data_IF_747491050170
#
_entry.id   IF_747491050170
#
_cell.length_a   1.000
_cell.length_b   1.000
_cell.length_c   1.000
_cell.angle_alpha   90.00
_cell.angle_beta   90.00
_cell.angle_gamma   90.00
#
_symmetry.space_group_name_H-M   'P 1'
#
loop_
_entity.id
_entity.type
_entity.pdbx_description
1 polymer ?
#
# COMPACT_ATOMS: atom_id res chain seq x y z
N UNK A 1 18.54 19.11 -29.20
CA UNK A 1 19.89 18.56 -28.28
C UNK A 1 19.16 18.42 -26.82
N UNK A 2 18.17 17.82 -26.57
CA UNK A 2 18.24 16.98 -25.14
C UNK A 2 19.12 16.32 -24.21
N UNK A 3 20.15 16.82 -23.68
CA UNK A 3 20.92 15.78 -23.07
C UNK A 3 20.26 15.36 -21.85
N UNK A 4 19.76 13.98 -22.30
CA UNK A 4 18.98 12.89 -21.05
C UNK A 4 20.72 13.66 -19.89
N UNK A 5 20.32 13.57 -18.64
CA UNK A 5 20.77 13.59 -17.47
C UNK A 5 20.36 12.26 -17.12
N UNK A 6 21.10 10.89 -17.44
CA UNK A 6 21.51 9.73 -16.83
C UNK A 6 21.44 9.97 -15.97
N UNK A 7 20.85 9.42 -14.61
CA UNK A 7 20.73 9.16 -13.26
C UNK A 7 21.94 8.40 -13.17
N UNK A 8 23.22 9.16 -12.37
CA UNK A 8 24.49 8.97 -12.01
C UNK A 8 24.00 7.62 -11.22
N UNK A 9 23.01 7.49 -10.51
CA UNK A 9 22.57 6.67 -9.25
C UNK A 9 23.09 4.89 -9.39
N UNK A 10 23.30 4.76 -10.38
CA UNK A 10 23.24 3.05 -10.84
C UNK A 10 24.91 2.93 -10.57
N UNK A 11 25.79 3.99 -10.46
CA UNK A 11 27.23 3.57 -10.22
C UNK A 11 27.87 3.23 -9.08
N UNK A 12 27.10 3.87 -7.74
CA UNK A 12 27.84 2.94 -7.40
C UNK A 12 27.32 1.43 -6.92
N UNK A 13 27.75 0.48 -6.92
CA UNK A 13 27.86 -0.83 -6.21
C UNK A 13 27.94 -0.95 -4.78
N UNK A 14 26.37 -0.95 -4.21
CA UNK A 14 26.51 -1.83 -3.32
C UNK A 14 25.47 -2.56 -3.67
N UNK A 15 26.10 -4.14 -3.77
CA UNK A 15 25.69 -4.95 -3.95
C UNK A 15 24.65 -5.69 -3.60
N UNK A 16 23.97 -4.85 -3.44
CA UNK A 16 22.37 -5.67 -3.31
C UNK A 16 21.74 -6.81 -4.21
N UNK A 17 21.45 -7.84 -3.16
CA UNK A 17 20.56 -9.46 -4.07
C UNK A 17 19.69 -9.20 -5.16
N UNK A 18 18.94 -8.45 -5.13
CA UNK A 18 17.74 -8.08 -5.84
C UNK A 18 17.01 -6.32 -5.88
N UNK A 19 16.34 -6.19 -7.09
CA UNK A 19 15.85 -4.93 -7.02
C UNK A 19 14.37 -5.16 -6.92
N UNK A 20 13.38 -4.55 -6.27
CA UNK A 20 11.77 -4.67 -6.07
C UNK A 20 11.40 -4.32 -6.41
N UNK A 21 9.74 -4.03 -7.16
CA UNK A 21 9.24 -3.16 -7.56
C UNK A 21 8.00 -2.94 -6.40
N UNK A 22 8.32 -1.91 -5.72
CA UNK A 22 7.40 -2.08 -4.67
C UNK A 22 5.90 -0.90 -4.98
N UNK A 23 4.73 -1.03 -5.21
CA UNK A 23 3.80 -0.28 -4.85
C UNK A 23 3.17 0.05 -3.45
N UNK A 24 3.09 1.89 -3.05
CA UNK A 24 2.98 2.03 -1.95
C UNK A 24 1.89 3.33 -1.54
N UNK A 25 1.22 3.19 -0.78
CA UNK A 25 0.11 4.48 -0.50
C UNK A 25 -0.40 4.01 0.81
N UNK A 26 -1.50 5.08 1.35
CA UNK A 26 -2.05 5.10 2.51
C UNK A 26 -3.79 4.95 2.51
N UNK A 27 -4.17 4.15 3.17
CA UNK A 27 -5.72 3.99 3.27
C UNK A 27 -6.05 4.68 4.98
N UNK A 28 -6.92 5.43 4.90
CA UNK A 28 -7.83 5.28 6.09
C UNK A 28 -9.17 4.05 6.37
N UNK A 29 -8.76 3.24 7.75
CA UNK A 29 -9.62 2.80 8.44
C UNK A 29 -10.39 3.46 9.68
N UNK A 30 -11.81 3.32 9.90
CA UNK A 30 -12.40 3.97 10.65
C UNK A 30 -13.71 2.99 10.98
N UNK A 31 -14.44 4.03 11.61
CA UNK A 31 -15.99 3.96 11.88
C UNK A 31 -17.10 4.92 11.19
N UNK A 32 -16.86 5.04 10.02
CA UNK A 32 -17.90 4.99 9.02
C UNK A 32 -18.22 4.15 8.72
N UNK A 33 -19.24 2.97 8.80
CA UNK A 33 -19.54 1.95 7.92
C UNK A 33 -20.16 1.96 6.47
N UNK A 34 -19.50 1.00 5.64
CA UNK A 34 -19.40 1.09 4.39
C UNK A 34 -20.32 -0.33 4.21
N UNK A 35 -21.34 -0.16 3.87
CA UNK A 35 -22.41 -1.07 2.89
C UNK A 35 -21.70 -1.71 1.76
N UNK A 36 -22.29 -2.93 1.92
CA UNK A 36 -21.88 -3.68 0.66
C UNK A 36 -22.79 -4.81 0.20
N UNK A 37 -23.00 -5.29 -0.67
CA UNK A 37 -24.11 -6.58 -0.96
C UNK A 37 -23.73 -7.87 -0.36
N UNK A 38 -24.32 -8.59 0.08
CA UNK A 38 -25.04 -9.41 0.94
C UNK A 38 -25.82 -10.67 0.48
N UNK A 39 -25.68 -12.16 0.36
CA UNK A 39 -26.92 -12.74 0.41
C UNK A 39 -27.81 -12.69 1.27
N UNK A 40 -29.10 -12.71 1.56
CA UNK A 40 -30.25 -13.23 2.00
C UNK A 40 -31.28 -14.15 1.45
N UNK A 41 -31.92 -14.54 2.08
CA UNK A 41 -33.08 -15.46 1.93
C UNK A 41 -34.13 -15.06 1.09
N UNK A 42 -35.03 -15.62 0.06
CA UNK A 42 -35.70 -14.74 -0.85
C UNK A 42 -36.86 -14.18 -0.25
N UNK A 43 -37.21 -12.83 0.02
CA UNK A 43 -38.20 -12.50 0.39
C UNK A 43 -37.63 -11.92 2.12
N UNK A 44 -36.70 -11.65 2.42
CA UNK A 44 -36.18 -11.13 3.19
C UNK A 44 -34.95 -9.96 2.94
N UNK A 45 -35.28 -8.82 3.37
CA UNK A 45 -34.39 -7.61 3.65
C UNK A 45 -33.68 -7.88 4.66
N UNK A 46 -32.37 -7.82 4.44
CA UNK A 46 -31.48 -7.57 5.57
C UNK A 46 -30.95 -5.87 6.23
N UNK A 47 -31.49 -6.09 7.89
CA UNK A 47 -30.96 -4.98 8.41
C UNK A 47 -29.56 -5.10 9.11
N UNK A 48 -28.83 -3.90 8.57
CA UNK A 48 -27.22 -3.74 9.12
C UNK A 48 -27.04 -2.59 9.93
N UNK A 49 -26.42 -2.61 11.11
CA UNK A 49 -25.95 -1.63 11.71
C UNK A 49 -25.41 -0.23 10.79
N UNK A 50 -25.80 0.34 11.09
CA UNK A 50 -24.56 1.37 10.25
C UNK A 50 -24.46 2.71 11.40
N UNK A 51 -23.16 3.46 11.35
CA UNK A 51 -23.12 4.33 11.90
C UNK A 51 -22.12 5.52 11.03
N UNK A 52 -21.95 7.08 11.44
CA UNK A 52 -20.98 7.48 10.67
C UNK A 52 -19.82 8.31 11.49
N UNK A 53 -19.40 7.65 12.34
CA UNK A 53 -18.34 8.27 13.30
C UNK A 53 -17.16 8.57 12.84
N UNK A 54 -16.70 10.07 13.15
CA UNK A 54 -15.26 10.70 12.39
C UNK A 54 -14.28 10.37 12.84
N UNK A 55 -13.67 8.76 13.68
CA UNK A 55 -12.42 8.44 14.19
C UNK A 55 -11.99 7.37 12.75
N UNK A 56 -10.60 7.41 12.78
CA UNK A 56 -10.02 6.86 12.32
C UNK A 56 -8.55 6.40 12.30
N UNK A 57 -7.87 5.33 11.96
CA UNK A 57 -6.27 5.53 11.68
C UNK A 57 -6.14 5.51 10.26
N UNK A 58 -4.63 5.52 9.48
CA UNK A 58 -4.07 5.43 8.74
C UNK A 58 -3.07 3.95 8.62
N UNK A 59 -3.27 3.21 7.10
CA UNK A 59 -2.75 2.49 7.16
C UNK A 59 -1.61 2.97 5.93
N UNK A 60 -0.71 2.23 6.46
CA UNK A 60 0.74 2.78 5.15
C UNK A 60 1.36 1.57 4.60
N UNK A 61 0.61 0.70 3.29
CA UNK A 61 1.04 -0.42 2.51
C UNK A 61 1.79 -0.42 1.83
N UNK A 62 2.78 -1.00 1.49
CA UNK A 62 3.80 -1.37 0.32
C UNK A 62 3.50 -2.89 0.13
N UNK A 63 3.48 -3.27 -1.18
CA UNK A 63 3.18 -4.54 -1.62
C UNK A 63 3.91 -4.74 -3.04
N UNK A 64 4.96 -5.51 -3.28
CA UNK A 64 5.96 -6.24 -4.38
C UNK A 64 5.60 -6.10 -5.05
N UNK A 65 5.17 -6.09 -6.43
CA UNK A 65 4.92 -6.28 -7.83
C UNK A 65 5.15 -8.31 -8.12
N UNK A 66 6.08 -8.37 -8.27
CA UNK A 66 6.75 -9.64 -8.25
C UNK A 66 6.22 -10.56 -7.38
N UNK A 67 7.02 -10.96 -6.20
CA UNK A 67 6.66 -11.17 -5.16
C UNK A 67 5.62 -11.79 -4.51
N UNK A 68 4.31 -10.51 -4.25
CA UNK A 68 3.81 -10.02 -3.54
C UNK A 68 3.78 -10.09 -2.25
N UNK A 69 5.06 -10.14 -1.57
CA UNK A 69 5.29 -9.83 -0.46
C UNK A 69 4.90 -8.33 -0.25
N UNK A 70 4.68 -7.89 1.23
CA UNK A 70 3.97 -6.63 2.06
C UNK A 70 4.58 -6.12 2.85
N UNK A 71 4.02 -5.24 3.09
CA UNK A 71 4.74 -4.34 4.92
C UNK A 71 3.79 -3.17 5.27
N UNK A 72 3.30 -3.39 6.37
CA UNK A 72 2.34 -2.18 6.52
C UNK A 72 2.54 -1.85 7.65
N UNK A 73 1.93 -0.68 8.34
CA UNK A 73 2.30 0.10 9.33
C UNK A 73 1.15 0.73 9.47
N UNK A 74 0.79 0.69 10.89
CA UNK A 74 -0.87 1.10 11.29
C UNK A 74 -0.43 2.71 11.76
N UNK A 75 -1.30 3.59 11.28
CA UNK A 75 -0.23 5.36 11.88
C UNK A 75 -1.31 5.93 12.83
N UNK A 76 -0.89 6.81 13.39
CA UNK A 76 -2.07 7.79 14.29
C UNK A 76 -2.26 9.14 12.88
N UNK A 77 -1.68 9.44 11.85
CA UNK A 77 -1.61 10.53 11.03
C UNK A 77 -1.06 10.12 9.73
N UNK A 78 -1.04 10.79 8.59
CA UNK A 78 -0.84 10.45 7.67
C UNK A 78 0.07 12.26 7.54
N UNK A 79 1.22 12.19 7.24
CA UNK A 79 2.36 12.91 7.04
C UNK A 79 3.52 12.96 6.77
N UNK A 80 4.41 13.75 6.47
CA UNK A 80 5.99 13.46 6.56
C UNK A 80 6.48 12.67 7.75
N UNK A 81 6.39 12.53 8.74
CA UNK A 81 6.91 11.98 10.04
C UNK A 81 6.48 10.73 10.24
N UNK A 82 5.52 10.14 9.69
CA UNK A 82 4.87 8.72 9.68
C UNK A 82 5.35 8.65 8.29
N UNK A 83 5.45 9.12 6.71
CA UNK A 83 6.43 8.28 6.01
C UNK A 83 7.75 8.48 6.11
N UNK A 84 8.23 8.65 7.12
CA UNK A 84 9.71 8.83 7.29
C UNK A 84 9.94 7.60 8.17
N UNK A 85 9.33 7.11 9.33
CA UNK A 85 8.98 6.11 9.83
C UNK A 85 8.95 4.75 9.04
N UNK A 86 8.08 4.90 7.86
CA UNK A 86 7.71 4.30 6.79
C UNK A 86 8.99 3.36 6.04
N UNK A 87 9.39 4.96 6.03
CA UNK A 87 10.81 4.23 4.74
C UNK A 87 11.99 3.69 5.75
N UNK A 88 11.84 4.09 6.95
CA UNK A 88 12.98 3.12 7.64
C UNK A 88 12.55 2.38 7.98
N UNK A 89 11.28 1.89 8.43
CA UNK A 89 11.27 0.44 8.70
C UNK A 89 10.97 -0.71 7.39
N UNK A 90 10.75 0.03 6.20
CA UNK A 90 10.78 -0.86 4.78
C UNK A 90 12.24 -0.95 4.77
N UNK A 91 12.74 0.36 4.81
CA UNK A 91 14.44 -0.76 4.75
C UNK A 91 14.93 -1.41 5.51
N UNK A 92 14.87 -1.34 6.61
CA UNK A 92 14.96 -2.33 7.27
C UNK A 92 14.40 -4.09 7.53
N UNK A 93 13.21 -3.90 6.77
CA UNK A 93 12.76 -5.09 6.59
C UNK A 93 13.48 -5.87 5.21
N UNK A 94 14.09 -4.75 4.37
CA UNK A 94 14.71 -5.31 3.34
C UNK A 94 15.64 -4.45 3.45
N UNK A 95 17.22 -5.15 3.91
CA UNK A 95 17.98 -4.71 4.08
C UNK A 95 19.43 -4.27 2.96
N UNK A 96 19.20 -5.84 2.10
CA UNK A 96 19.83 -5.92 1.22
C UNK A 96 19.28 -6.17 -0.01
N UNK A 97 17.94 -5.45 -0.13
CA UNK A 97 17.58 -5.50 -1.42
C UNK A 97 17.44 -3.69 -2.13
N UNK A 98 17.65 -3.59 -3.12
CA UNK A 98 16.73 -2.08 -3.56
C UNK A 98 15.56 -2.17 -3.76
N UNK A 99 15.21 -1.29 -3.35
CA UNK A 99 13.74 -0.66 -3.62
C UNK A 99 13.24 0.27 -4.59
N UNK A 100 12.78 0.38 -5.63
CA UNK A 100 11.56 1.37 -6.20
C UNK A 100 10.69 0.85 -5.83
N UNK A 101 10.51 2.47 -4.84
CA UNK A 101 8.87 2.36 -4.50
C UNK A 101 8.50 3.24 -5.14
N UNK A 102 7.15 2.75 -6.00
CA UNK A 102 6.01 4.21 -6.79
C UNK A 102 5.04 3.84 -5.55
N UNK A 103 4.98 5.18 -5.90
CA UNK A 103 4.24 6.19 -5.24
C UNK A 103 3.22 7.00 -6.37
N UNK A 104 2.21 7.81 -5.53
CA UNK A 104 1.17 8.39 -5.81
C UNK A 104 1.90 10.13 -6.07
N UNK A 105 1.31 11.43 -6.56
CA UNK A 105 2.07 12.57 -5.72
C UNK A 105 1.28 13.10 -4.79
N UNK A 106 1.02 12.51 -3.56
CA UNK A 106 0.72 13.39 -2.38
C UNK A 106 1.73 14.20 -2.17
N UNK A 107 1.44 15.67 -1.46
CA UNK A 107 2.42 16.53 -1.26
C UNK A 107 3.70 16.13 0.18
N UNK A 108 3.53 14.93 1.16
CA UNK A 108 3.97 15.01 1.67
C UNK A 108 4.90 13.55 1.24
N UNK A 109 5.12 12.82 -0.30
CA UNK A 109 5.91 12.10 -0.63
C UNK A 109 7.08 12.68 -1.72
N UNK A 110 6.56 14.03 -1.40
CA UNK A 110 7.66 15.05 -2.06
C UNK A 110 8.10 16.38 -1.57
N UNK A 111 8.47 16.26 0.01
CA UNK A 111 8.49 16.79 1.22
C UNK A 111 10.11 16.73 0.83
N UNK A 112 10.69 17.73 1.30
CA UNK A 112 12.17 18.06 1.23
C UNK A 112 12.80 17.16 2.75
N UNK A 113 11.54 17.05 3.59
CA UNK A 113 11.89 16.87 4.69
C UNK A 113 11.73 15.25 5.32
N UNK A 114 11.91 14.21 3.89
CA UNK A 114 12.39 12.86 3.37
C UNK A 114 13.36 12.22 3.74
N UNK A 115 13.61 11.34 4.59
CA UNK A 115 14.89 11.29 4.84
C UNK A 115 14.89 9.60 4.44
N UNK A 116 15.49 10.04 2.84
CA UNK A 116 15.77 8.33 1.97
C UNK A 116 16.62 7.58 2.32
N UNK A 117 16.58 6.15 2.62
CA UNK A 117 17.12 5.41 2.82
C UNK A 117 18.34 5.29 1.66
N UNK A 118 19.15 4.31 1.72
CA UNK A 118 20.35 4.01 0.51
C UNK A 118 19.81 3.51 -0.39
N UNK A 119 19.18 2.08 -0.22
CA UNK A 119 18.41 1.33 -0.63
C UNK A 119 17.16 1.24 -1.10
N UNK A 120 16.42 2.73 -1.19
CA UNK A 120 15.38 3.13 -1.95
C UNK A 120 15.39 4.52 -2.82
N UNK A 121 14.59 4.21 -4.24
CA UNK A 121 14.14 5.25 -4.88
C UNK A 121 12.92 5.30 -5.33
N UNK A 122 12.65 6.35 -5.10
CA UNK A 122 11.07 6.75 -5.26
C UNK A 122 10.97 6.56 -7.15
N UNK A 123 9.98 6.18 -7.61
CA UNK A 123 8.98 6.46 -8.89
C UNK A 123 7.52 7.10 -8.32
N UNK A 124 6.95 8.27 -9.34
CA UNK A 124 5.92 8.16 -9.06
C UNK A 124 4.76 8.09 -10.29
N UNK A 125 3.74 7.80 -10.39
CA UNK A 125 2.65 7.44 -11.22
C UNK A 125 2.30 9.03 -11.78
N UNK A 126 1.79 9.18 -12.74
CA UNK A 126 0.79 10.20 -13.73
C UNK A 126 -0.05 10.86 -12.56
N UNK A 127 -0.12 11.66 -11.97
CA UNK A 127 -1.04 12.66 -11.03
C UNK A 127 -2.96 11.66 -12.00
N UNK A 128 -3.37 11.47 -10.82
CA UNK A 128 -5.27 11.15 -11.00
C UNK A 128 -4.84 9.90 -12.03
N UNK A 129 -4.24 9.05 -11.68
CA UNK A 129 -4.09 7.72 -11.72
C UNK A 129 -4.14 6.44 -11.27
N UNK A 130 -5.13 6.20 -10.20
CA UNK A 130 -5.20 5.65 -8.58
C UNK A 130 -5.13 4.17 -9.69
N UNK A 131 -5.78 4.18 -10.77
CA UNK A 131 -5.74 2.49 -11.84
C UNK A 131 -4.20 1.87 -11.89
N UNK A 132 -3.18 2.96 -12.00
CA UNK A 132 -2.12 2.70 -12.11
C UNK A 132 -1.45 2.16 -10.82
N UNK A 133 -1.89 2.09 -9.85
CA UNK A 133 -1.41 2.14 -8.39
C UNK A 133 -1.59 0.20 -7.91
N UNK A 134 -1.28 -0.32 -8.05
CA UNK A 134 -2.51 -1.60 -7.82
C UNK A 134 -2.59 -2.12 -6.14
N UNK A 135 -1.91 -1.27 -5.06
CA UNK A 135 -2.19 -1.23 -3.97
C UNK A 135 -3.51 -0.80 -3.51
N UNK A 136 -4.58 -0.07 -4.56
CA UNK A 136 -5.68 0.44 -4.11
C UNK A 136 -6.57 -0.88 -4.39
N UNK A 137 -6.08 -1.85 -5.02
CA UNK A 137 -7.32 -3.12 -5.27
C UNK A 137 -6.40 -4.09 -4.17
N UNK A 138 -5.86 -3.93 -3.40
CA UNK A 138 -5.37 -4.47 -1.58
C UNK A 138 -6.45 -3.62 -0.75
N UNK A 139 -5.86 -2.89 -0.62
CA UNK A 139 -7.05 -2.07 0.19
C UNK A 139 -8.63 -2.38 -0.37
N UNK A 140 -8.84 -2.30 -1.13
CA UNK A 140 -10.36 -2.84 -1.62
C UNK A 140 -10.59 -4.13 -1.04
N UNK A 141 -9.68 -5.24 -0.92
CA UNK A 141 -9.72 -6.72 -0.89
C UNK A 141 -9.52 -6.42 0.93
N UNK A 142 -8.83 -5.48 1.12
CA UNK A 142 -8.52 -5.53 2.97
C UNK A 142 -10.47 -5.18 3.84
N UNK A 143 -10.85 -3.79 2.83
CA UNK A 143 -12.05 -3.23 3.05
C UNK A 143 -13.33 -4.68 3.01
N UNK A 144 -13.30 -5.58 1.89
CA UNK A 144 -14.13 -6.31 1.49
C UNK A 144 -14.19 -7.70 2.71
N UNK A 145 -12.54 -7.92 3.15
CA UNK A 145 -12.54 -8.85 4.21
C UNK A 145 -13.41 -8.91 5.47
N UNK A 146 -13.48 -7.49 6.01
CA UNK A 146 -13.74 -7.46 7.15
C UNK A 146 -14.28 -6.15 7.45
N UNK A 147 -14.62 -5.16 6.31
CA UNK A 147 -15.26 -3.91 6.87
C UNK A 147 -16.25 -3.82 6.51
N UNK A 148 -16.96 -4.27 5.29
CA UNK A 148 -18.16 -4.16 4.91
C UNK A 148 -19.29 -5.02 6.00
N UNK A 149 -20.06 -4.17 5.92
CA UNK A 149 -21.52 -4.36 6.80
C UNK A 149 -21.15 -4.55 8.28
N UNK A 150 -20.14 -4.43 8.02
CA UNK A 150 -19.92 -3.65 10.04
C UNK A 150 -20.02 -2.40 11.25
N UNK A 151 -19.90 -2.43 12.18
CA UNK A 151 -20.59 -1.49 12.96
C UNK A 151 -19.09 -1.83 14.01
N UNK A 152 -18.37 -0.79 14.27
CA UNK A 152 -17.70 -1.27 14.84
C UNK A 152 -17.42 -0.06 16.18
N UNK A 153 -17.48 -0.18 17.32
CA UNK A 153 -17.99 0.26 18.54
C UNK A 153 -16.71 0.81 19.26
N UNK A 154 -15.54 0.65 19.26
CA UNK A 154 -14.30 1.64 19.20
C UNK A 154 -13.31 1.60 18.20
N UNK A 155 -12.23 2.60 18.38
CA UNK A 155 -11.41 2.80 17.18
C UNK A 155 -10.38 1.53 17.47
N UNK A 156 -10.44 1.16 18.46
CA UNK A 156 -9.10 -0.02 18.59
C UNK A 156 -9.75 -1.40 18.16
N UNK A 157 -11.44 -1.69 17.81
CA UNK A 157 -12.07 -2.74 17.61
C UNK A 157 -11.64 -2.36 15.85
N UNK A 158 -11.69 -1.37 15.04
CA UNK A 158 -11.11 -1.34 13.53
C UNK A 158 -9.35 -1.52 13.66
N UNK A 159 -9.00 -1.26 14.46
CA UNK A 159 -7.19 -1.56 14.63
C UNK A 159 -6.78 -2.77 14.58
N UNK A 160 -7.57 -3.74 15.66
CA UNK A 160 -7.02 -5.34 15.87
C UNK A 160 -7.78 -5.97 14.55
N UNK A 161 -9.12 -5.49 14.14
CA UNK A 161 -9.84 -5.74 13.08
C UNK A 161 -8.77 -6.14 11.43
N UNK A 162 -8.33 -5.02 11.79
CA UNK A 162 -7.24 -4.25 10.26
C UNK A 162 -6.17 -5.50 10.76
N UNK A 163 -5.60 -5.69 11.60
CA UNK A 163 -4.25 -6.21 12.04
C UNK A 163 -4.96 -7.80 11.43
N UNK A 164 -5.57 -8.45 12.27
CA UNK A 164 -5.93 -9.56 12.04
C UNK A 164 -5.88 -9.82 10.12
N UNK A 165 -6.30 -8.57 9.50
CA UNK A 165 -6.83 -9.27 8.22
C UNK A 165 -5.26 -9.27 7.07
N UNK A 166 -4.99 -7.89 7.92
CA UNK A 166 -3.57 -8.26 7.42
C UNK A 166 -2.22 -9.10 7.59
N UNK A 167 -2.59 -9.85 8.78
CA UNK A 167 -1.94 -11.07 8.98
C UNK A 167 -2.44 -12.66 8.41
N UNK A 168 -3.74 -12.53 7.80
CA UNK A 168 -3.95 -13.18 6.79
C UNK A 168 -4.23 -13.02 5.32
N UNK A 169 -3.65 -11.86 4.79
CA UNK A 169 -3.00 -11.55 4.01
C UNK A 169 -1.58 -12.23 3.34
N UNK A 170 -2.42 -13.72 2.60
CA UNK A 170 -0.76 -14.57 2.23
C UNK A 170 -0.02 -13.55 0.44
N UNK A 171 0.73 -13.91 0.65
CA UNK A 171 1.70 -13.27 -1.05
C UNK A 171 1.20 -14.15 -1.98
N UNK A 172 0.50 -15.33 -2.38
CA UNK A 172 0.04 -15.31 -2.87
C UNK A 172 -1.23 -14.64 -3.38
N UNK A 173 -1.92 -14.58 -2.95
CA UNK A 173 -3.12 -13.47 -3.20
C UNK A 173 -2.73 -11.91 -3.30
N UNK A 174 -2.51 -11.27 -3.15
CA UNK A 174 -1.47 -10.20 -2.90
C UNK A 174 -0.89 -10.01 -4.73
N UNK A 175 -0.46 -11.22 -4.66
CA UNK A 175 0.80 -11.08 -6.05
C UNK A 175 -0.62 -10.97 -7.26
N UNK A 176 -1.52 -12.30 -6.71
CA UNK A 176 -2.41 -12.19 -8.02
C UNK A 176 -3.33 -10.92 -8.05
N UNK A 177 -2.95 -9.84 -6.60
CA UNK A 177 -3.97 -8.28 -6.95
C UNK A 177 -3.39 -7.52 -7.60
N UNK A 178 -1.49 -7.24 -7.06
CA UNK A 178 -0.78 -6.52 -7.20
C UNK A 178 0.23 -7.31 -9.02
N UNK A 179 -0.14 -7.95 -9.45
CA UNK A 179 0.71 -8.65 -10.94
C UNK A 179 0.06 -7.57 -11.80
N UNK A 180 0.80 -7.13 -12.92
CA UNK A 180 0.49 -6.63 -13.97
C UNK A 180 1.53 -7.02 -15.10
N UNK A 181 0.83 -8.18 -16.20
CA UNK A 181 1.67 -8.04 -17.32
C UNK A 181 2.78 -7.29 -18.21
N UNK A 182 2.31 -5.78 -18.27
CA UNK A 182 3.35 -5.08 -18.66
C UNK A 182 4.58 -5.12 -17.44
N UNK A 183 4.25 -5.03 -16.11
CA UNK A 183 5.48 -5.10 -15.59
C UNK A 183 6.81 -6.02 -15.68
N UNK A 184 6.44 -6.92 -16.86
CA UNK A 184 7.33 -8.19 -16.70
C UNK A 184 7.71 -7.98 -18.17
N UNK A 185 7.06 -7.44 -19.39
CA UNK A 185 7.55 -7.05 -20.54
C UNK A 185 8.93 -6.52 -21.04
N UNK A 186 9.14 -5.62 -19.89
CA UNK A 186 10.45 -4.99 -19.62
C UNK A 186 11.74 -5.81 -19.22
N UNK A 187 11.37 -6.97 -18.46
CA UNK A 187 12.42 -7.18 -17.36
C UNK A 187 13.01 -9.31 -18.34
N UNK A 188 11.78 -9.19 -19.24
CA UNK A 188 12.43 -10.34 -20.13
C UNK A 188 12.87 -9.91 -21.58
N UNK A 189 13.82 -9.24 -21.55
CA UNK A 189 14.81 -9.17 -22.42
C UNK A 189 15.61 -10.61 -22.91
N UNK A 190 14.65 -11.24 -23.59
CA UNK A 190 15.40 -12.62 -23.96
C UNK A 190 17.10 -12.27 -24.70
#
# INVERSE_FOLDING_TARGET
MYKEKSSKRFLEQNSYNQTRLIYQDEAGFGRISKLGACWSPKNYRPNISSHHIREFRYCYGAADAHTGESFFIIASGCNTAWMNEFLRQLSKAYPDDYIVLVMDNAIWHKSQALEIPDNIEFAFIPPYTPEMNPIEQVWAEIRKRGFKNRAFQTLESVIDKLQEIIQELDSETLKSIVHRKWVYSDFEIE
#
